data_IF_443326690239
#
_entry.id   IF_443326690239
#
_cell.length_a   1.000
_cell.length_b   1.000
_cell.length_c   1.000
_cell.angle_alpha   90.00
_cell.angle_beta   90.00
_cell.angle_gamma   90.00
#
_symmetry.space_group_name_H-M   'P 1'
#
loop_
_entity.id
_entity.type
_entity.pdbx_description
1 polymer ?
#
# COMPACT_ATOMS: atom_id res chain seq x y z
N UNK A 1 -15.85 -26.34 20.32
CA UNK A 1 -14.48 -25.41 20.33
C UNK A 1 -13.62 -25.69 19.01
N UNK A 2 -13.13 -27.26 19.12
CA UNK A 2 -12.48 -28.05 18.32
C UNK A 2 -12.68 -27.67 16.44
N UNK A 3 -13.96 -27.71 16.38
CA UNK A 3 -14.03 -27.46 14.65
C UNK A 3 -14.02 -26.53 14.03
N UNK A 4 -14.13 -25.42 14.59
CA UNK A 4 -13.78 -23.55 14.24
C UNK A 4 -11.76 -23.63 14.08
N UNK A 5 -11.68 -24.04 14.84
CA UNK A 5 -10.03 -23.79 15.33
C UNK A 5 -9.41 -25.07 14.10
N UNK A 6 -10.03 -26.13 13.75
CA UNK A 6 -10.05 -27.00 12.50
C UNK A 6 -9.72 -26.60 11.32
N UNK A 7 -11.01 -25.61 11.09
CA UNK A 7 -11.40 -25.22 9.85
C UNK A 7 -10.44 -23.77 9.84
N UNK A 8 -10.22 -22.87 10.49
CA UNK A 8 -9.20 -21.78 10.32
C UNK A 8 -7.75 -22.24 10.12
N UNK A 9 -7.79 -23.35 11.08
CA UNK A 9 -6.10 -24.10 10.17
C UNK A 9 -6.31 -24.89 9.14
N UNK A 10 -7.35 -25.46 8.83
CA UNK A 10 -7.00 -25.83 7.21
C UNK A 10 -7.42 -24.68 6.41
N UNK A 11 -7.91 -23.34 6.53
CA UNK A 11 -7.66 -22.19 5.54
C UNK A 11 -6.50 -21.36 5.65
N UNK A 12 -6.37 -21.81 6.91
CA UNK A 12 -4.82 -21.16 6.96
C UNK A 12 -3.37 -21.37 6.44
N UNK A 13 -3.65 -23.24 6.19
CA UNK A 13 -2.75 -23.84 5.88
C UNK A 13 -3.23 -25.27 5.10
N UNK A 14 -3.05 -25.90 3.96
CA UNK A 14 -3.49 -26.52 3.07
C UNK A 14 -3.50 -27.82 3.63
N UNK A 15 -4.32 -28.96 3.74
CA UNK A 15 -4.89 -30.47 4.36
C UNK A 15 -3.20 -30.78 4.71
N UNK A 16 -2.46 -30.84 3.65
CA UNK A 16 -0.92 -31.67 3.97
C UNK A 16 -0.42 -30.94 4.86
N UNK A 17 -0.42 -29.73 5.06
CA UNK A 17 0.45 -28.86 6.06
C UNK A 17 -0.29 -28.87 7.04
N UNK A 18 -1.09 -29.01 7.34
CA UNK A 18 -2.25 -29.26 8.64
C UNK A 18 -1.54 -30.76 9.29
N UNK A 19 -1.59 -31.79 8.76
CA UNK A 19 -1.44 -32.51 8.42
C UNK A 19 0.08 -32.88 9.59
N UNK A 20 0.94 -32.37 8.50
CA UNK A 20 2.82 -32.47 8.70
C UNK A 20 3.12 -31.28 10.04
N UNK A 21 2.36 -30.44 10.65
CA UNK A 21 3.12 -29.78 11.73
C UNK A 21 1.95 -30.14 12.80
N UNK A 22 0.97 -30.83 12.72
CA UNK A 22 -0.18 -30.93 13.81
C UNK A 22 -0.10 -32.63 14.33
N UNK A 23 -0.33 -33.31 12.88
CA UNK A 23 -0.19 -35.10 13.33
C UNK A 23 0.84 -35.41 13.36
N UNK A 24 1.50 -35.14 12.16
CA UNK A 24 3.67 -35.36 12.62
C UNK A 24 4.49 -34.91 13.17
N UNK A 25 4.27 -33.56 13.47
CA UNK A 25 5.14 -32.17 14.29
C UNK A 25 6.28 -32.47 13.51
N UNK A 26 6.51 -32.50 12.34
CA UNK A 26 7.39 -31.79 10.79
C UNK A 26 7.55 -30.51 10.65
N UNK A 27 8.04 -29.96 11.92
CA UNK A 27 7.63 -28.48 11.86
C UNK A 27 8.85 -27.60 10.73
N UNK A 28 9.82 -28.47 10.01
CA UNK A 28 10.75 -28.50 9.13
C UNK A 28 10.82 -28.27 7.75
N UNK A 29 9.49 -28.87 7.44
CA UNK A 29 8.95 -29.20 6.11
C UNK A 29 8.70 -27.96 5.36
N UNK A 30 10.17 -27.75 4.57
CA UNK A 30 10.26 -26.54 3.67
C UNK A 30 9.53 -26.06 3.06
N UNK A 31 8.48 -27.06 2.36
CA UNK A 31 7.16 -26.38 1.84
C UNK A 31 5.93 -25.88 2.33
N UNK A 32 6.10 -26.36 3.43
CA UNK A 32 5.06 -25.87 4.42
C UNK A 32 5.33 -25.05 5.32
N UNK A 33 6.04 -24.85 5.96
CA UNK A 33 7.02 -23.95 6.74
C UNK A 33 6.81 -22.59 5.46
N UNK A 34 7.51 -22.74 4.19
CA UNK A 34 7.30 -21.24 3.73
C UNK A 34 6.28 -20.93 3.36
N UNK A 35 5.09 -21.65 3.25
CA UNK A 35 3.61 -21.33 3.10
C UNK A 35 3.06 -20.70 4.45
N UNK A 36 3.17 -21.39 5.51
CA UNK A 36 3.01 -20.64 7.17
C UNK A 36 3.38 -19.51 6.90
N UNK A 37 4.58 -18.98 6.26
CA UNK A 37 5.08 -17.73 6.65
C UNK A 37 4.60 -16.90 5.51
N UNK A 38 4.52 -17.05 4.74
CA UNK A 38 3.91 -16.70 3.64
C UNK A 38 2.45 -16.12 4.13
N UNK A 39 1.17 -16.97 4.69
CA UNK A 39 0.21 -16.67 5.32
C UNK A 39 0.09 -15.80 6.10
N UNK A 40 0.80 -16.15 7.35
CA UNK A 40 1.47 -15.17 8.43
C UNK A 40 1.58 -13.58 8.04
N UNK A 41 2.62 -13.80 7.23
CA UNK A 41 2.74 -12.04 6.82
C UNK A 41 2.16 -11.54 5.48
N UNK A 42 1.06 -12.14 4.37
CA UNK A 42 0.34 -11.65 4.15
C UNK A 42 -1.05 -11.60 5.14
N UNK A 43 -1.17 -11.85 6.16
CA UNK A 43 -2.11 -11.62 6.95
C UNK A 43 -1.59 -10.21 7.55
N UNK A 44 -0.82 -10.13 8.02
CA UNK A 44 0.16 -9.01 8.81
C UNK A 44 0.33 -8.05 7.90
N UNK A 45 0.27 -8.03 6.74
CA UNK A 45 0.34 -6.64 6.03
C UNK A 45 -1.08 -6.56 5.60
N UNK A 46 -2.12 -7.39 5.49
CA UNK A 46 -3.73 -6.85 5.12
C UNK A 46 -3.99 -5.93 6.51
N UNK A 47 -3.59 -7.05 8.11
CA UNK A 47 -3.16 -5.95 9.43
C UNK A 47 -2.88 -4.68 9.82
N UNK A 48 -2.00 -4.31 9.26
CA UNK A 48 -1.39 -2.87 8.83
C UNK A 48 -1.71 -1.90 8.27
N UNK A 49 -1.95 -2.63 7.09
CA UNK A 49 -2.96 -1.56 5.68
C UNK A 49 -3.96 -1.01 6.57
N UNK A 50 -4.71 -1.93 7.25
CA UNK A 50 -5.99 -0.85 8.02
C UNK A 50 -5.70 0.36 8.73
N UNK A 51 -4.34 0.30 8.88
CA UNK A 51 -4.25 1.50 9.81
C UNK A 51 -3.13 2.87 9.48
N UNK A 52 -2.91 2.57 8.15
CA UNK A 52 -1.94 3.17 7.39
C UNK A 52 -2.54 4.56 7.17
N UNK A 53 -3.02 4.78 6.50
CA UNK A 53 -3.96 5.86 6.67
C UNK A 53 -5.06 7.22 7.80
N UNK A 54 -5.50 6.04 8.54
CA UNK A 54 -6.16 6.52 9.71
C UNK A 54 -5.50 7.51 10.32
N UNK A 55 -4.26 8.09 10.45
CA UNK A 55 -3.93 8.93 11.42
C UNK A 55 -3.70 10.79 10.28
N UNK A 56 -4.10 9.92 8.74
CA UNK A 56 -4.13 10.88 8.51
C UNK A 56 -5.15 11.58 8.03
N UNK A 57 -6.50 10.36 8.17
CA UNK A 57 -7.75 10.74 7.84
C UNK A 57 -8.15 12.14 9.24
N UNK A 58 -7.98 11.11 10.26
CA UNK A 58 -8.03 12.10 11.62
C UNK A 58 -7.51 13.43 11.67
N UNK A 59 -6.42 13.41 10.77
CA UNK A 59 -5.73 14.63 11.18
C UNK A 59 -6.41 16.10 10.07
N UNK A 60 -6.99 15.49 8.79
CA UNK A 60 -7.96 16.06 8.19
C UNK A 60 -9.23 16.26 9.29
N UNK A 61 -10.01 15.74 9.52
CA UNK A 61 -11.04 15.63 10.29
C UNK A 61 -10.98 17.04 11.50
N UNK A 62 -10.08 16.60 12.13
CA UNK A 62 -9.59 17.42 13.26
C UNK A 62 -9.51 18.70 12.94
N UNK A 63 -8.26 19.47 11.67
CA UNK A 63 -8.24 20.30 11.51
C UNK A 63 -9.48 21.08 10.32
N UNK A 64 -10.37 20.06 9.88
CA UNK A 64 -11.28 20.66 9.05
C UNK A 64 -10.64 20.89 7.72
N UNK A 65 -9.99 20.68 7.59
CA UNK A 65 -8.49 21.16 6.46
C UNK A 65 -7.63 20.37 5.45
N UNK A 66 -7.51 20.19 3.91
CA UNK A 66 -7.15 18.99 3.44
C UNK A 66 -5.99 20.42 3.16
N UNK A 67 -5.52 21.01 3.70
CA UNK A 67 -4.42 22.08 3.39
C UNK A 67 -3.26 20.98 3.35
N UNK A 68 -2.12 21.40 2.27
CA UNK A 68 -0.72 20.77 2.24
C UNK A 68 -1.29 19.37 1.61
N UNK A 69 -2.22 19.03 1.13
CA UNK A 69 -2.49 17.68 0.57
C UNK A 69 -2.43 17.83 -1.25
N UNK A 70 -1.97 17.48 -1.63
CA UNK A 70 -1.88 17.27 -3.74
C UNK A 70 -2.73 16.58 -3.70
N UNK A 71 -4.00 16.96 -4.19
CA UNK A 71 -5.08 16.30 -5.09
C UNK A 71 -4.69 15.23 -5.96
N UNK A 72 -3.54 16.13 -7.02
CA UNK A 72 -3.24 14.78 -8.00
C UNK A 72 -2.54 13.63 -7.47
N UNK A 73 -1.32 13.83 -6.17
CA UNK A 73 -0.73 12.90 -5.95
C UNK A 73 -1.89 11.72 -5.16
N UNK A 74 -2.70 12.14 -4.41
CA UNK A 74 -3.78 11.22 -3.72
C UNK A 74 -4.51 10.35 -5.20
N UNK A 75 -4.62 11.41 -5.93
CA UNK A 75 -5.31 10.63 -7.24
C UNK A 75 -5.01 9.27 -7.93
N UNK A 76 -3.16 9.61 -8.49
CA UNK A 76 -3.12 8.86 -8.62
C UNK A 76 -2.30 7.70 -7.71
N UNK A 77 -2.46 7.94 -6.62
CA UNK A 77 -2.17 7.00 -5.66
C UNK A 77 -3.38 5.84 -5.17
N UNK A 78 -4.63 6.47 -5.58
CA UNK A 78 -5.49 5.68 -5.63
C UNK A 78 -5.77 4.61 -7.09
N UNK A 79 -5.39 5.61 -7.91
CA UNK A 79 -5.32 4.21 -9.38
C UNK A 79 -4.41 3.43 -9.45
N UNK A 80 -3.55 3.64 -8.81
CA UNK A 80 -2.38 2.40 -8.79
C UNK A 80 -2.84 1.19 -7.97
N UNK A 81 -3.26 1.86 -6.62
CA UNK A 81 -4.15 0.82 -5.61
C UNK A 81 -4.95 0.03 -6.38
N UNK A 82 -6.18 0.48 -6.94
CA UNK A 82 -7.40 0.25 -7.63
C UNK A 82 -6.74 -0.90 -9.32
N UNK A 83 -5.80 -0.24 -9.92
CA UNK A 83 -5.44 -1.17 -10.78
C UNK A 83 -4.71 -2.32 -10.67
N UNK A 84 -4.10 -2.36 -9.11
CA UNK A 84 -3.18 -3.45 -8.75
C UNK A 84 -4.10 -4.91 -8.15
N UNK A 85 -4.97 -4.09 -7.73
CA UNK A 85 -6.48 -4.53 -6.54
C UNK A 85 -7.05 -5.05 -7.95
N UNK A 86 -7.53 -4.64 -8.93
CA UNK A 86 -8.14 -5.26 -9.95
C UNK A 86 -8.18 -6.27 -10.78
N UNK A 87 -6.74 -5.82 -11.21
CA UNK A 87 -5.93 -7.31 -12.05
C UNK A 87 -5.51 -8.12 -10.83
N UNK A 88 -5.26 -8.03 -9.88
CA UNK A 88 -5.25 -9.47 -8.70
C UNK A 88 -6.59 -10.02 -8.20
N UNK A 89 -7.55 -9.41 -8.49
CA UNK A 89 -9.27 -9.94 -8.19
C UNK A 89 -9.42 -10.48 -9.56
N UNK A 90 -9.04 -10.11 -10.61
CA UNK A 90 -9.53 -10.81 -11.76
C UNK A 90 -8.57 -11.69 -12.53
N UNK A 91 -7.27 -11.71 -11.86
CA UNK A 91 -6.88 -13.00 -12.22
C UNK A 91 -6.62 -13.92 -10.98
N UNK A 92 -7.99 -13.99 -10.26
CA UNK A 92 -8.42 -15.34 -9.40
C UNK A 92 -7.14 -15.24 -8.24
N UNK A 93 -6.15 -14.32 -7.88
CA UNK A 93 -5.42 -14.28 -6.41
C UNK A 93 -6.14 -14.66 -5.61
N UNK A 94 -5.76 -15.41 -4.56
CA UNK A 94 -6.30 -15.49 -2.80
C UNK A 94 -6.12 -13.77 -2.06
N UNK A 95 -7.22 -13.63 -1.32
CA UNK A 95 -7.23 -12.46 -0.56
C UNK A 95 -6.03 -11.62 -0.30
N UNK A 96 -4.72 -12.94 0.09
CA UNK A 96 -4.20 -12.35 1.00
C UNK A 96 -2.69 -11.80 0.26
N UNK A 97 -3.31 -12.01 -1.18
CA UNK A 97 -2.10 -11.15 -2.57
C UNK A 97 -2.94 -10.09 -2.34
N UNK A 98 -4.00 -9.20 -2.30
CA UNK A 98 -4.75 -8.30 -2.97
C UNK A 98 -5.13 -7.57 -1.92
N UNK A 99 -5.93 -8.15 -0.66
CA UNK A 99 -6.67 -7.48 0.90
C UNK A 99 -6.20 -6.23 1.26
N UNK A 100 -4.35 -5.94 1.14
CA UNK A 100 -4.30 -4.77 1.40
C UNK A 100 -4.87 -3.77 0.50
N UNK A 101 -5.14 -3.88 -0.54
CA UNK A 101 -5.21 -2.88 -1.42
C UNK A 101 -6.66 -2.43 -1.57
N UNK A 102 -7.49 -3.38 -0.91
CA UNK A 102 -8.89 -2.76 -0.46
C UNK A 102 -8.59 -2.00 0.40
N UNK A 103 -8.28 -2.16 1.80
CA UNK A 103 -8.34 -1.15 3.13
C UNK A 103 -7.93 0.12 2.80
N UNK A 104 -6.84 0.21 2.00
CA UNK A 104 -5.56 0.90 1.14
C UNK A 104 -6.26 2.36 0.42
N UNK A 105 -7.39 1.22 -0.70
CA UNK A 105 -8.28 2.53 -1.23
C UNK A 105 -9.53 2.29 -0.61
N UNK A 106 -9.88 1.99 -0.14
CA UNK A 106 -11.11 2.36 0.81
C UNK A 106 -10.64 3.38 1.59
N UNK A 107 -9.44 3.62 2.01
CA UNK A 107 -8.84 5.18 3.32
C UNK A 107 -8.38 6.14 2.13
N UNK A 108 -7.83 6.14 1.53
CA UNK A 108 -7.15 6.57 -0.17
C UNK A 108 -8.15 7.17 -0.42
N UNK A 109 -9.30 6.99 -1.11
CA UNK A 109 -10.49 7.38 -1.44
C UNK A 109 -11.41 8.36 -0.40
N UNK A 110 -11.73 7.87 1.03
CA UNK A 110 -11.68 8.75 2.15
C UNK A 110 -11.16 10.18 2.00
N UNK A 111 -10.27 9.63 2.01
CA UNK A 111 -9.30 11.38 1.70
C UNK A 111 -9.46 11.97 1.11
N UNK A 112 -9.79 11.33 -0.44
CA UNK A 112 -9.89 12.45 -1.16
C UNK A 112 -11.45 12.78 -1.38
N UNK A 113 -12.23 12.26 -1.28
CA UNK A 113 -13.72 12.44 -0.37
C UNK A 113 -13.59 13.58 0.29
N UNK A 114 -12.51 13.83 1.70
CA UNK A 114 -12.55 14.42 2.53
C UNK A 114 -12.06 15.99 2.24
N UNK A 115 -10.89 15.53 1.32
CA UNK A 115 -10.30 16.86 0.37
C UNK A 115 -11.14 17.58 -0.13
N UNK A 116 -12.27 17.51 -1.07
CA UNK A 116 -13.06 18.06 -1.75
C UNK A 116 -14.13 18.39 -0.79
N UNK A 117 -14.55 17.94 0.43
CA UNK A 117 -15.47 18.26 1.38
C UNK A 117 -14.86 19.43 2.21
N UNK A 118 -13.16 19.52 2.60
CA UNK A 118 -12.61 20.36 2.80
C UNK A 118 -11.79 21.30 2.16
N UNK A 119 -12.00 20.97 0.37
CA UNK A 119 -11.23 21.76 -0.38
C UNK A 119 -11.46 22.75 -1.20
N UNK A 120 -12.03 24.26 -0.03
CA UNK A 120 -12.33 25.07 -0.49
C UNK A 120 -10.63 26.17 -0.95
N UNK A 121 -10.85 27.12 -1.61
CA UNK A 121 -9.67 27.77 -1.90
C UNK A 121 -10.02 29.37 -1.01
N UNK A 122 -8.42 28.97 -1.20
CA UNK A 122 -8.17 30.77 -0.18
C UNK A 122 -8.59 31.54 -0.98
N UNK A 123 -9.64 31.80 -0.75
CA UNK A 123 -10.46 33.90 -1.26
C UNK A 123 -8.87 34.74 -0.03
N UNK A 124 -8.27 35.19 -0.68
CA UNK A 124 -7.35 36.18 0.17
C UNK A 124 -8.51 37.22 0.99
N UNK A 125 -8.74 36.89 2.30
CA UNK A 125 -9.06 37.70 3.24
C UNK A 125 -9.45 37.13 4.83
N UNK A 126 -8.50 37.79 5.54
CA UNK A 126 -8.55 37.20 7.03
C UNK A 126 -9.92 36.75 7.68
N UNK A 127 -10.63 35.57 6.97
CA UNK A 127 -12.21 35.11 7.03
C UNK A 127 -11.92 33.83 9.07
N UNK A 128 -12.27 34.14 9.66
CA UNK A 128 -12.43 32.88 10.70
C UNK A 128 -12.50 31.63 10.12
N UNK A 129 -11.28 30.98 10.79
CA UNK A 129 -11.49 29.66 10.54
C UNK A 129 -13.16 28.77 10.89
N UNK A 130 -14.40 29.35 11.03
CA UNK A 130 -15.30 28.85 11.73
C UNK A 130 -16.25 28.89 10.14
N UNK A 131 -16.14 29.22 8.96
CA UNK A 131 -17.06 29.37 8.02
C UNK A 131 -16.96 28.74 7.38
N UNK A 132 -15.93 27.59 6.81
CA UNK A 132 -15.57 27.40 5.62
C UNK A 132 -16.67 26.48 5.06
N UNK A 133 -17.14 26.40 4.62
CA UNK A 133 -18.14 26.42 3.30
C UNK A 133 -17.74 24.91 2.61
N UNK A 134 -18.67 23.91 3.35
CA UNK A 134 -18.54 22.42 3.40
C UNK A 134 -19.19 22.19 1.95
N UNK A 135 -18.52 21.17 0.55
CA UNK A 135 -18.74 21.04 -0.51
C UNK A 135 -19.35 20.23 -0.55
N UNK A 136 -20.61 19.30 0.14
CA UNK A 136 -20.61 17.88 -0.17
C UNK A 136 -21.23 17.14 -1.35
N UNK A 137 -21.16 18.16 -2.55
CA UNK A 137 -21.65 17.67 -3.98
C UNK A 137 -20.78 17.28 -4.23
N UNK A 138 -19.49 17.77 -4.27
CA UNK A 138 -18.21 17.12 -5.32
C UNK A 138 -17.73 16.04 -4.58
N UNK A 139 -17.61 15.98 -3.19
CA UNK A 139 -17.60 14.75 -2.42
C UNK A 139 -18.40 13.58 -3.16
N UNK A 140 -19.72 13.50 -2.43
CA UNK A 140 -20.48 12.95 -3.57
C UNK A 140 -20.58 12.26 -4.78
N UNK A 141 -20.29 13.06 -5.35
CA UNK A 141 -20.28 12.95 -6.95
C UNK A 141 -18.42 12.32 -7.37
N UNK A 142 -17.52 12.72 -6.68
CA UNK A 142 -16.29 11.95 -6.68
C UNK A 142 -16.21 10.21 -6.49
N UNK A 143 -17.40 9.74 -4.82
CA UNK A 143 -17.16 8.43 -4.57
C UNK A 143 -18.09 7.46 -5.72
N UNK A 144 -19.43 8.20 -5.81
CA UNK A 144 -20.27 7.93 -6.78
C UNK A 144 -19.30 7.15 -8.18
N UNK A 145 -18.47 8.63 -8.74
CA UNK A 145 -17.80 8.25 -10.05
C UNK A 145 -16.57 7.11 -9.40
N UNK A 146 -16.04 7.10 -8.15
CA UNK A 146 -14.99 6.30 -8.12
C UNK A 146 -15.75 4.97 -7.51
N UNK A 147 -16.81 4.42 -7.49
CA UNK A 147 -17.71 3.15 -7.13
C UNK A 147 -18.38 2.73 -8.83
N UNK A 148 -18.26 3.58 -9.69
CA UNK A 148 -18.79 3.26 -10.40
C UNK A 148 -17.10 2.55 -11.49
N UNK A 149 -16.32 3.40 -11.22
CA UNK A 149 -14.87 3.43 -11.75
C UNK A 149 -14.66 1.89 -11.33
N UNK A 150 -14.24 1.34 -10.11
CA UNK A 150 -14.49 0.30 -9.57
C UNK A 150 -15.55 -0.81 -10.05
N UNK A 151 -16.13 -0.52 -10.28
CA UNK A 151 -17.58 -1.64 -10.71
C UNK A 151 -16.85 -2.11 -12.35
N UNK A 152 -16.33 -0.95 -12.62
CA UNK A 152 -16.12 -1.29 -14.41
C UNK A 152 -14.73 -2.25 -14.31
N UNK A 153 -13.96 -2.05 -13.28
CA UNK A 153 -12.22 -2.72 -13.33
C UNK A 153 -12.87 -4.05 -12.94
N UNK A 154 -13.68 -4.03 -12.22
CA UNK A 154 -14.09 -5.26 -11.07
C UNK A 154 -15.06 -6.22 -11.99
N UNK A 155 -16.16 -5.44 -12.87
CA UNK A 155 -17.08 -6.74 -13.66
C UNK A 155 -16.67 -7.53 -14.62
N UNK A 156 -15.64 -7.62 -15.19
CA UNK A 156 -15.33 -8.25 -15.92
C UNK A 156 -15.38 -7.08 -17.76
N UNK A 157 -15.74 -6.08 -18.08
CA UNK A 157 -15.76 -5.12 -18.62
C UNK A 157 -14.39 -5.24 -19.02
N UNK A 158 -13.07 -4.83 -18.66
CA UNK A 158 -12.42 -4.74 -18.79
C UNK A 158 -11.50 -6.05 -18.60
N UNK A 159 -10.51 -6.24 -19.81
CA UNK A 159 -10.01 -7.30 -20.20
C UNK A 159 -8.44 -7.49 -18.76
N UNK A 160 -7.97 -8.76 -18.41
CA UNK A 160 -7.11 -8.59 -17.43
C UNK A 160 -5.76 -8.09 -18.38
N UNK A 161 -5.61 -8.40 -19.65
CA UNK A 161 -4.42 -7.40 -20.25
C UNK A 161 -4.28 -6.04 -20.32
N UNK A 162 -5.42 -5.07 -20.02
CA UNK A 162 -5.71 -4.13 -19.92
C UNK A 162 -5.27 -3.57 -18.62
N UNK A 163 -5.61 -4.36 -17.43
CA UNK A 163 -5.66 -4.06 -16.23
C UNK A 163 -4.28 -4.36 -15.98
N UNK A 164 -3.45 -5.77 -16.51
CA UNK A 164 -1.93 -5.91 -16.29
C UNK A 164 -0.81 -4.78 -16.96
N UNK A 165 -1.44 -4.51 -18.04
CA UNK A 165 -0.65 -2.32 -18.34
C UNK A 165 -0.84 -1.70 -17.61
N UNK A 166 -2.45 -1.69 -17.05
CA UNK A 166 -2.30 -0.33 -15.53
C UNK A 166 -1.31 -1.01 -14.55
N UNK A 167 -1.20 -2.17 -13.88
CA UNK A 167 -0.34 -2.92 -13.38
C UNK A 167 0.96 -2.85 -13.39
N UNK A 168 1.74 -2.72 -14.77
CA UNK A 168 2.97 -2.82 -15.09
C UNK A 168 2.89 -1.27 -15.38
N UNK A 169 2.19 -0.55 -15.71
CA UNK A 169 2.54 1.11 -15.45
C UNK A 169 2.93 1.46 -14.19
N UNK A 170 2.58 1.20 -13.36
CA UNK A 170 2.97 1.34 -11.41
C UNK A 170 4.56 1.27 -11.01
N UNK A 171 5.33 0.05 -11.99
CA UNK A 171 6.70 0.35 -12.14
C UNK A 171 7.49 1.29 -12.36
N UNK A 172 7.37 1.88 -13.71
CA UNK A 172 8.04 3.07 -13.71
C UNK A 172 7.43 4.60 -12.78
N UNK A 173 6.24 4.59 -12.75
CA UNK A 173 5.92 5.51 -11.89
C UNK A 173 6.53 5.07 -10.32
N UNK A 174 6.44 4.20 -9.82
CA UNK A 174 7.39 4.00 -8.52
C UNK A 174 8.80 4.37 -8.82
N UNK A 175 9.72 3.65 -9.65
CA UNK A 175 10.87 3.92 -9.58
C UNK A 175 11.43 5.32 -10.29
N UNK A 176 10.63 6.19 -11.02
CA UNK A 176 10.96 7.39 -11.41
C UNK A 176 10.74 8.23 -9.68
N UNK A 177 9.14 8.14 -9.11
CA UNK A 177 8.57 9.50 -8.12
C UNK A 177 10.36 8.60 -6.88
N UNK A 178 10.64 7.29 -7.19
CA UNK A 178 12.19 7.34 -6.32
C UNK A 178 13.05 7.75 -6.67
N UNK A 179 13.32 7.88 -7.50
CA UNK A 179 15.04 7.95 -8.60
C UNK A 179 15.24 9.47 -8.02
N UNK A 180 14.11 9.98 -8.33
CA UNK A 180 13.82 11.62 -8.02
C UNK A 180 14.33 12.12 -6.71
N UNK A 181 13.65 10.96 -5.66
CA UNK A 181 14.04 11.39 -3.93
C UNK A 181 15.40 11.34 -4.13
N UNK A 182 15.71 9.77 -4.34
CA UNK A 182 17.72 9.61 -4.22
C UNK A 182 18.35 10.51 -4.91
N UNK A 183 17.93 11.30 -5.98
CA UNK A 183 18.69 12.26 -6.83
C UNK A 183 18.80 13.55 -5.86
N UNK A 184 17.51 13.85 -5.22
CA UNK A 184 17.44 15.43 -4.34
C UNK A 184 18.17 14.82 -2.98
N UNK A 185 18.45 13.83 -2.15
CA UNK A 185 18.50 13.55 -1.10
C UNK A 185 20.50 13.08 -1.47
N UNK A 186 21.10 13.52 -2.73
CA UNK A 186 22.05 13.17 -3.32
C UNK A 186 22.91 14.49 -3.17
N UNK A 187 21.84 15.32 -3.78
CA UNK A 187 22.24 16.64 -3.96
C UNK A 187 22.28 17.64 -2.97
N UNK A 188 21.41 17.29 -2.00
CA UNK A 188 21.54 18.01 -0.36
C UNK A 188 22.34 17.68 0.52
N UNK A 189 23.09 16.22 0.06
CA UNK A 189 24.29 15.47 1.09
C UNK A 189 23.54 15.34 2.51
N UNK A 190 21.99 15.00 2.22
CA UNK A 190 21.26 14.61 3.52
C UNK A 190 19.95 14.53 3.11
N UNK A 191 19.62 13.18 3.75
CA UNK A 191 18.14 12.78 3.86
C UNK A 191 16.92 13.77 4.68
N UNK A 192 17.45 14.83 5.28
CA UNK A 192 16.56 15.67 6.09
C UNK A 192 15.43 15.50 7.20
N UNK A 193 14.32 15.29 6.91
CA UNK A 193 13.48 14.69 7.96
C UNK A 193 12.90 13.24 7.55
N UNK A 194 13.54 12.28 6.30
CA UNK A 194 13.07 11.29 6.49
C UNK A 194 13.08 10.09 6.98
N UNK A 195 12.24 9.54 7.91
CA UNK A 195 12.54 8.55 8.96
C UNK A 195 12.73 7.23 8.82
N UNK A 196 14.01 7.18 9.36
CA UNK A 196 14.91 5.35 8.65
C UNK A 196 13.91 4.72 9.29
N UNK A 197 13.24 4.41 10.24
CA UNK A 197 12.10 3.65 10.66
C UNK A 197 11.37 3.56 9.57
N UNK A 198 10.74 4.41 9.12
CA UNK A 198 9.26 4.63 7.94
C UNK A 198 10.08 3.77 6.65
N UNK A 199 11.32 4.18 6.05
CA UNK A 199 11.94 3.47 5.04
C UNK A 199 12.11 2.39 4.98
N UNK A 200 12.69 1.65 6.28
CA UNK A 200 13.30 0.49 6.99
C UNK A 200 11.68 -0.59 6.96
N UNK A 201 11.04 -0.40 7.34
CA UNK A 201 9.42 -0.65 7.23
C UNK A 201 8.63 -0.83 5.61
N UNK A 202 9.29 0.40 4.89
CA UNK A 202 8.82 0.35 3.17
C UNK A 202 9.53 -0.83 2.39
N UNK A 203 11.25 -0.96 2.99
CA UNK A 203 11.81 -1.64 2.44
C UNK A 203 11.69 -3.03 3.07
N UNK A 204 11.29 -3.34 4.42
CA UNK A 204 10.95 -4.82 4.50
C UNK A 204 9.53 -5.62 3.86
N UNK A 205 8.71 -4.37 4.13
CA UNK A 205 7.53 -4.68 3.55
C UNK A 205 7.47 -4.90 2.32
N UNK A 206 8.26 -4.59 1.40
CA UNK A 206 7.97 -4.78 0.06
C UNK A 206 8.88 -6.11 0.02
N UNK A 207 9.76 -6.39 0.68
CA UNK A 207 10.35 -7.65 -0.05
C UNK A 207 9.29 -9.21 0.57
N UNK A 208 9.00 -8.47 1.89
CA UNK A 208 7.67 -9.24 2.35
C UNK A 208 6.43 -9.75 0.90
N UNK A 209 6.48 -8.90 0.51
CA UNK A 209 5.13 -8.63 -0.77
C UNK A 209 6.24 -9.83 -2.11
N UNK A 210 7.56 -9.59 -2.34
CA UNK A 210 8.03 -10.77 -3.00
C UNK A 210 7.93 -12.13 -3.11
N UNK A 211 8.07 -12.32 -1.44
CA UNK A 211 8.29 -13.69 -1.40
C UNK A 211 6.34 -13.98 -1.17
N UNK A 212 6.00 -13.45 -0.51
CA UNK A 212 4.44 -13.57 -0.51
C UNK A 212 4.01 -13.96 -2.35
N UNK A 213 4.36 -13.04 -2.91
CA UNK A 213 3.83 -13.20 -4.45
C UNK A 213 4.54 -14.31 -5.09
N UNK A 214 5.31 -14.68 -5.13
CA UNK A 214 5.90 -16.19 -5.50
C UNK A 214 5.37 -16.97 -4.94
N UNK A 215 5.00 -16.93 -3.75
CA UNK A 215 4.03 -18.02 -3.00
C UNK A 215 2.71 -18.36 -3.20
N UNK A 216 2.34 -16.88 -3.18
CA UNK A 216 0.62 -16.76 -3.45
C UNK A 216 -0.05 -16.84 -4.94
N UNK A 217 0.92 -16.64 -5.87
CA UNK A 217 0.36 -16.05 -7.27
C UNK A 217 1.31 -16.50 -8.12
N UNK A 218 2.46 -16.36 -7.88
CA UNK A 218 3.13 -16.96 -9.15
C UNK A 218 3.58 -16.18 -10.68
N UNK A 219 3.11 -14.83 -9.91
CA UNK A 219 2.97 -14.04 -10.86
C UNK A 219 4.39 -13.33 -10.74
N UNK A 220 4.55 -13.26 -12.56
CA UNK A 220 5.75 -12.47 -12.50
C UNK A 220 5.99 -10.90 -12.87
N UNK A 221 4.60 -10.34 -12.80
CA UNK A 221 4.28 -8.68 -13.29
C UNK A 221 3.92 -8.44 -11.93
N UNK A 222 3.63 -8.95 -10.73
CA UNK A 222 3.30 -8.76 -9.47
C UNK A 222 4.88 -8.67 -8.77
N UNK A 223 5.53 -9.80 -9.13
CA UNK A 223 6.99 -9.76 -8.51
C UNK A 223 7.54 -9.03 -9.13
N UNK A 224 7.57 -8.59 -10.19
CA UNK A 224 8.76 -7.47 -10.81
C UNK A 224 8.22 -6.01 -10.14
N UNK A 225 7.00 -6.30 -10.14
CA UNK A 225 6.78 -4.93 -9.35
C UNK A 225 7.04 -4.73 -7.82
N UNK A 226 6.88 -5.29 -6.77
CA UNK A 226 7.12 -5.23 -5.83
C UNK A 226 9.32 -5.31 -5.89
N UNK A 227 9.76 -5.93 -6.96
CA UNK A 227 11.72 -6.06 -6.37
C UNK A 227 11.62 -4.96 -7.09
N UNK A 228 11.11 -3.71 -7.76
CA UNK A 228 11.27 -2.87 -8.36
C UNK A 228 10.97 -1.56 -7.01
N UNK A 229 9.88 -2.19 -5.94
CA UNK A 229 9.84 -1.07 -5.12
C UNK A 229 10.89 -1.04 -4.20
N UNK A 230 11.21 -2.83 -4.29
CA UNK A 230 12.51 -3.08 -3.01
C UNK A 230 13.91 -2.51 -3.24
N UNK A 231 13.86 -2.41 -4.67
CA UNK A 231 14.92 -1.56 -5.08
C UNK A 231 15.15 -0.36 -4.73
N UNK A 232 14.19 0.33 -5.20
CA UNK A 232 14.02 1.53 -4.95
C UNK A 232 13.76 2.33 -3.62
N UNK A 233 13.13 1.65 -2.45
CA UNK A 233 13.04 1.81 -1.47
C UNK A 233 14.61 1.74 -0.38
N UNK A 234 15.40 0.21 -1.21
CA UNK A 234 16.85 0.58 -0.55
C UNK A 234 17.30 1.15 -0.93
N UNK A 235 17.53 1.40 -2.34
CA UNK A 235 18.28 2.59 -2.05
C UNK A 235 18.47 4.17 -1.07
N UNK A 236 17.18 4.24 -1.26
CA UNK A 236 16.74 5.31 -0.26
C UNK A 236 17.21 5.25 1.03
N UNK A 237 16.80 3.49 1.69
CA UNK A 237 17.27 3.28 2.86
C UNK A 237 18.68 3.37 3.04
N UNK A 238 19.29 2.89 2.43
CA UNK A 238 21.21 2.76 2.29
C UNK A 238 21.43 4.51 2.66
N UNK A 239 21.20 5.50 1.69
CA UNK A 239 21.01 6.62 2.11
C UNK A 239 20.73 7.46 3.11
N UNK A 240 19.96 6.62 3.78
CA UNK A 240 19.81 7.00 4.99
C UNK A 240 20.59 6.99 6.03
N UNK A 241 20.95 5.91 5.77
CA UNK A 241 22.30 4.91 6.90
C UNK A 241 23.15 5.56 6.69
N UNK A 242 23.49 5.90 5.74
CA UNK A 242 24.87 6.69 5.23
C UNK A 242 25.45 8.08 5.74
N UNK A 243 24.22 8.98 5.05
CA UNK A 243 24.29 10.31 5.60
C UNK A 243 24.07 10.36 7.04
N UNK A 244 23.07 9.55 7.96
CA UNK A 244 23.20 9.62 9.16
C UNK A 244 24.46 9.23 10.19
N UNK A 245 24.90 8.09 9.53
CA UNK A 245 26.54 7.97 9.35
C UNK A 245 27.56 9.65 9.90
N UNK A 246 27.35 10.14 8.48
CA UNK A 246 28.23 11.06 8.38
C UNK A 246 27.99 12.30 9.01
N UNK A 247 26.76 12.19 9.71
CA UNK A 247 26.45 13.48 10.72
C UNK A 247 26.99 13.37 12.09
N UNK A 248 26.63 12.22 12.32
CA UNK A 248 27.08 11.82 13.30
C UNK A 248 28.88 11.60 13.50
N UNK A 249 29.89 11.55 12.73
CA UNK A 249 31.04 11.21 13.00
C UNK A 249 31.63 12.84 12.80
N UNK A 250 30.45 14.18 12.45
CA UNK A 250 31.29 15.43 12.17
C UNK A 250 30.69 16.06 13.66
N UNK A 251 29.95 15.39 14.42
CA UNK A 251 30.05 15.89 16.25
C UNK A 251 31.08 15.17 17.41
N UNK A 252 31.64 14.45 17.10
CA UNK A 252 32.35 13.72 17.74
C UNK A 252 33.53 14.98 17.17
#
# INVERSE_FOLDING_TARGET
MSGLARNISVLLFTEECHESFFVDFDFFNGVCLKTAISKILGIGIIAGSMLVKVPQILKIQNAKSAEGISIPSVFLELFAISASMAYSYMSAFPFSAWGEGLFLALQTATIVALAFLYGGEKNTRGIRREQRERNPSQAGLFLIGYATFMYILLSGITSVEILRTFQAANVPVILLGKSLQAVSNYKRGSTGQLSAATLGLLFAGSLARIFTSIQETGDRTLVITYAAASFANGVIFLQILYYGRKKQVKIE
#
